data_IF_517425369687
#
_entry.id   IF_517425369687
#
_cell.length_a   1.000
_cell.length_b   1.000
_cell.length_c   1.000
_cell.angle_alpha   90.00
_cell.angle_beta   90.00
_cell.angle_gamma   90.00
#
_symmetry.space_group_name_H-M   'P 1'
#
loop_
_entity.id
_entity.type
_entity.pdbx_description
1 polymer ?
#
# COMPACT_ATOMS: atom_id res chain seq x y z
N UNK A 1 -35.13 -44.21 21.30
CA UNK A 1 -33.75 -44.80 21.41
C UNK A 1 -33.09 -44.69 20.53
N UNK A 2 -32.73 -42.98 20.01
CA UNK A 2 -31.65 -42.24 20.86
C UNK A 2 -29.95 -43.18 21.21
N UNK A 3 -28.96 -42.88 20.62
CA UNK A 3 -28.45 -41.69 20.93
C UNK A 3 -28.07 -41.19 19.33
N UNK A 4 -27.60 -39.96 18.81
CA UNK A 4 -27.12 -38.56 19.24
C UNK A 4 -25.04 -38.78 19.29
N UNK A 5 -24.82 -38.06 18.65
CA UNK A 5 -23.39 -37.63 18.87
C UNK A 5 -22.04 -38.02 17.68
N UNK A 6 -21.61 -36.74 17.42
CA UNK A 6 -20.25 -36.92 16.06
C UNK A 6 -20.27 -35.70 15.42
N UNK A 7 -19.59 -34.68 15.84
CA UNK A 7 -19.16 -33.94 15.73
C UNK A 7 -18.93 -33.40 13.92
N UNK A 8 -19.12 -31.62 13.25
CA UNK A 8 -18.76 -30.65 13.24
C UNK A 8 -17.29 -31.67 12.38
N UNK A 9 -16.43 -30.80 11.98
CA UNK A 9 -16.67 -28.83 11.07
C UNK A 9 -16.35 -29.09 9.65
N UNK A 10 -17.24 -28.20 9.51
CA UNK A 10 -16.87 -27.82 7.77
C UNK A 10 -15.64 -27.29 7.56
N UNK A 11 -14.69 -27.93 6.52
CA UNK A 11 -13.66 -26.98 5.95
C UNK A 11 -13.51 -26.17 5.66
N UNK A 12 -13.74 -24.90 6.49
CA UNK A 12 -13.61 -23.52 6.38
C UNK A 12 -12.17 -23.29 5.94
N UNK A 13 -11.99 -22.66 4.58
CA UNK A 13 -10.67 -22.12 4.10
C UNK A 13 -10.82 -20.88 4.74
N UNK A 14 -10.11 -20.62 5.83
CA UNK A 14 -10.10 -19.40 6.69
C UNK A 14 -8.92 -19.07 7.13
N UNK A 15 -7.84 -20.07 7.00
CA UNK A 15 -6.22 -19.61 7.35
C UNK A 15 -5.30 -19.02 6.88
N UNK A 16 -5.87 -18.60 4.83
CA UNK A 16 -4.96 -18.36 4.30
C UNK A 16 -5.58 -16.48 3.81
N UNK A 17 -6.73 -15.98 4.13
CA UNK A 17 -6.98 -14.63 3.71
C UNK A 17 -6.31 -14.07 5.21
N UNK A 18 -5.89 -13.65 6.26
CA UNK A 18 -5.93 -13.28 7.31
C UNK A 18 -4.55 -13.41 7.34
N UNK A 19 -3.34 -13.83 6.43
CA UNK A 19 -2.47 -13.02 6.26
C UNK A 19 -1.79 -11.94 4.83
N UNK A 20 -3.08 -10.95 4.83
CA UNK A 20 -3.31 -10.30 3.95
C UNK A 20 -2.21 -8.92 4.69
N UNK A 21 -1.15 -9.14 4.02
CA UNK A 21 -0.46 -8.20 4.23
C UNK A 21 -0.46 -6.84 5.77
N UNK A 22 0.65 -7.89 6.62
CA UNK A 22 0.49 -6.62 7.77
C UNK A 22 1.38 -5.26 7.41
N UNK A 23 2.30 -5.16 6.70
CA UNK A 23 2.74 -3.56 5.89
C UNK A 23 1.42 -3.13 4.99
N UNK A 24 1.00 -2.27 4.45
CA UNK A 24 0.22 -1.76 3.57
C UNK A 24 0.30 0.09 4.17
N UNK A 25 -0.53 0.40 2.67
CA UNK A 25 -0.52 1.99 2.39
C UNK A 25 -1.91 1.82 3.29
N UNK A 26 -1.94 2.71 4.31
CA UNK A 26 -3.12 3.07 4.80
C UNK A 26 -3.59 4.17 4.48
N UNK A 27 -2.77 5.61 3.76
CA UNK A 27 -3.49 6.38 3.59
C UNK A 27 -2.44 7.23 1.95
N UNK A 28 -2.91 8.03 1.59
CA UNK A 28 -1.94 8.62 0.11
C UNK A 28 -2.53 10.23 0.13
N UNK A 29 -1.79 10.83 -0.51
CA UNK A 29 -2.60 12.07 -1.08
C UNK A 29 -1.46 12.31 -2.39
N UNK A 30 -2.52 13.21 -2.98
CA UNK A 30 -1.55 13.85 -4.33
C UNK A 30 -1.58 15.23 -4.31
N UNK A 31 -0.47 16.11 -4.18
CA UNK A 31 -0.34 17.35 -4.44
C UNK A 31 0.92 18.05 -5.74
N UNK A 32 1.02 19.44 -5.47
CA UNK A 32 1.93 19.93 -6.46
C UNK A 32 2.72 20.64 -5.14
N UNK A 33 4.29 19.92 -5.49
CA UNK A 33 5.24 20.89 -5.18
C UNK A 33 4.96 22.57 -5.59
N UNK A 34 6.30 23.05 -4.73
CA UNK A 34 6.36 24.68 -5.44
C UNK A 34 6.75 24.87 -6.66
N UNK A 35 7.13 23.69 -7.22
CA UNK A 35 7.56 24.03 -8.76
C UNK A 35 6.58 23.83 -9.81
N UNK A 36 5.66 22.75 -8.80
CA UNK A 36 4.13 22.51 -9.84
C UNK A 36 4.64 20.96 -9.93
N UNK A 37 5.40 20.07 -9.09
CA UNK A 37 5.68 18.37 -9.64
C UNK A 37 5.09 18.24 -8.94
N UNK A 38 4.50 16.78 -9.35
CA UNK A 38 3.71 15.50 -8.90
C UNK A 38 4.43 15.60 -7.28
N UNK A 39 3.84 15.54 -6.14
CA UNK A 39 4.40 14.81 -4.94
C UNK A 39 3.40 13.96 -4.70
N UNK A 40 3.44 12.55 -3.89
CA UNK A 40 2.89 11.60 -3.65
C UNK A 40 3.20 11.59 -2.14
N UNK A 41 2.36 11.84 -1.04
CA UNK A 41 2.57 11.77 0.47
C UNK A 41 1.93 10.44 0.72
N UNK A 42 2.91 9.68 1.50
CA UNK A 42 1.78 8.13 1.65
C UNK A 42 2.12 7.69 2.93
N UNK A 43 1.21 7.36 3.83
CA UNK A 43 1.26 7.22 5.40
C UNK A 43 1.01 5.17 5.41
N UNK A 44 2.41 4.62 5.38
CA UNK A 44 2.94 3.30 5.67
C UNK A 44 2.07 2.55 7.12
N UNK A 45 1.63 1.79 7.11
CA UNK A 45 1.73 1.41 8.56
C UNK A 45 1.74 -0.79 8.96
N UNK A 46 2.50 -1.20 9.74
CA UNK A 46 2.64 -2.06 10.53
C UNK A 46 1.59 -2.24 11.32
N UNK A 47 0.58 -3.63 11.02
CA UNK A 47 -0.62 -4.13 11.78
C UNK A 47 0.18 -5.73 12.76
N UNK A 48 1.29 -5.88 11.83
CA UNK A 48 2.24 -6.96 12.94
C UNK A 48 2.64 -6.74 13.83
N UNK A 49 3.09 -7.47 14.74
CA UNK A 49 3.32 -7.63 16.12
C UNK A 49 5.29 -7.85 16.07
N UNK A 50 5.71 -7.35 14.80
CA UNK A 50 7.46 -7.86 14.77
C UNK A 50 7.40 -6.76 13.91
N UNK A 51 9.16 -5.55 13.92
CA UNK A 51 9.67 -4.86 12.83
C UNK A 51 9.35 -5.90 11.43
N UNK A 52 9.60 -4.85 10.29
CA UNK A 52 9.27 -5.42 9.03
C UNK A 52 9.57 -4.58 8.27
N UNK A 53 10.32 -4.80 7.09
CA UNK A 53 11.11 -4.39 5.78
C UNK A 53 10.24 -4.42 4.79
N UNK A 54 9.80 -3.73 4.30
CA UNK A 54 9.46 -3.67 2.95
C UNK A 54 9.57 -2.49 1.90
N UNK A 55 9.20 -2.81 0.75
CA UNK A 55 9.29 -1.66 -0.44
C UNK A 55 8.09 -1.35 -1.41
N UNK A 56 8.51 -0.19 -0.87
CA UNK A 56 7.11 1.02 -1.35
C UNK A 56 7.51 1.48 -2.97
N UNK A 57 6.26 1.21 -3.95
CA UNK A 57 6.63 1.09 -5.48
C UNK A 57 5.38 1.45 -5.77
N UNK A 58 5.84 2.98 -6.16
CA UNK A 58 5.02 4.12 -6.64
C UNK A 58 4.89 4.01 -7.88
N UNK A 59 4.26 3.83 -8.91
CA UNK A 59 3.84 4.04 -10.66
C UNK A 59 3.32 5.23 -10.81
N UNK A 60 3.28 5.81 -11.67
CA UNK A 60 2.52 7.22 -12.13
C UNK A 60 2.75 6.91 -13.77
N UNK A 61 1.70 7.27 -14.39
CA UNK A 61 1.26 7.30 -15.86
C UNK A 61 0.55 8.42 -16.47
N UNK A 62 0.80 8.98 -17.21
CA UNK A 62 0.06 10.43 -17.85
C UNK A 62 0.62 10.07 -19.49
N UNK A 63 -0.27 10.55 -20.11
CA UNK A 63 -0.20 10.34 -21.23
C UNK A 63 0.58 9.48 -22.19
N UNK A 64 0.87 8.63 -21.82
CA UNK A 64 1.81 7.71 -21.96
C UNK A 64 3.38 7.58 -21.73
N UNK A 65 3.26 8.79 -21.06
CA UNK A 65 4.76 8.77 -19.97
C UNK A 65 4.62 8.14 -18.85
N UNK A 66 5.74 6.67 -18.21
CA UNK A 66 5.76 6.19 -17.24
C UNK A 66 6.97 6.64 -16.41
N UNK A 67 6.63 7.06 -15.40
CA UNK A 67 7.62 6.93 -14.09
C UNK A 67 7.53 5.96 -12.83
N UNK A 68 8.68 5.83 -12.33
CA UNK A 68 8.54 4.40 -11.22
C UNK A 68 8.78 5.52 -10.24
N UNK A 69 9.02 5.03 -8.81
CA UNK A 69 10.01 5.25 -8.21
C UNK A 69 9.44 4.21 -6.91
N UNK A 70 10.58 4.22 -6.12
CA UNK A 70 10.60 2.84 -4.74
C UNK A 70 11.20 3.19 -3.72
N UNK A 71 10.84 3.02 -2.74
CA UNK A 71 11.36 3.45 -1.44
C UNK A 71 11.38 2.14 -0.67
N UNK A 72 12.67 1.69 0.10
CA UNK A 72 12.51 0.69 1.18
C UNK A 72 11.97 1.32 2.75
N UNK A 73 11.40 0.80 3.12
CA UNK A 73 10.79 0.89 4.44
C UNK A 73 10.51 0.12 5.44
N UNK A 74 11.55 0.48 6.69
CA UNK A 74 11.96 -0.28 7.96
C UNK A 74 10.67 0.29 8.96
N UNK A 75 9.69 -0.65 9.45
CA UNK A 75 8.51 -0.07 10.25
C UNK A 75 8.69 -1.15 11.63
N UNK A 76 8.34 -0.70 12.58
CA UNK A 76 8.95 -1.56 13.59
C UNK A 76 7.07 -1.91 14.16
N UNK A 77 6.67 -2.65 15.12
CA UNK A 77 5.08 -3.32 15.12
C UNK A 77 4.09 -1.96 15.30
N UNK A 78 3.11 -2.16 15.21
CA UNK A 78 2.15 -1.11 15.28
C UNK A 78 2.74 0.34 14.87
N UNK A 79 3.32 0.69 14.47
CA UNK A 79 4.01 1.72 13.90
C UNK A 79 3.45 2.09 12.28
N UNK A 80 3.16 3.21 12.41
CA UNK A 80 3.38 4.02 11.32
C UNK A 80 4.57 4.94 9.74
N UNK A 81 4.74 4.86 9.07
CA UNK A 81 5.89 5.77 8.21
C UNK A 81 5.37 6.58 6.89
N UNK A 82 5.49 7.87 7.66
CA UNK A 82 5.53 9.00 6.06
C UNK A 82 6.76 8.55 4.85
N UNK A 83 5.94 8.92 4.09
CA UNK A 83 7.15 9.06 2.87
C UNK A 83 6.45 10.26 2.11
N UNK A 84 7.48 10.81 1.50
CA UNK A 84 7.10 11.95 0.32
C UNK A 84 7.89 11.62 -1.10
N UNK A 85 7.63 11.25 -2.03
CA UNK A 85 7.86 11.04 -3.16
C UNK A 85 7.75 12.01 -4.23
N UNK A 86 8.31 12.68 -5.20
CA UNK A 86 8.27 13.74 -5.75
C UNK A 86 8.69 13.17 -7.33
N UNK A 87 7.53 12.82 -8.49
CA UNK A 87 7.85 13.09 -9.80
C UNK A 87 8.46 13.85 -10.77
N UNK A 88 8.71 13.64 -11.42
CA UNK A 88 9.17 14.99 -12.79
C UNK A 88 7.82 15.06 -13.26
N UNK A 89 6.94 14.43 -13.44
CA UNK A 89 5.54 14.81 -14.24
C UNK A 89 5.35 15.63 -13.72
N UNK A 90 4.59 16.78 -14.13
CA UNK A 90 4.14 17.66 -13.38
C UNK A 90 2.23 17.54 -13.18
N UNK A 91 1.93 18.30 -11.77
CA UNK A 91 0.99 18.08 -11.55
C UNK A 91 -0.27 18.21 -12.09
N UNK A 92 -0.12 19.42 -12.58
CA UNK A 92 -0.90 19.93 -13.90
C UNK A 92 -2.03 18.61 -14.92
N UNK A 93 -0.06 18.19 -15.21
CA UNK A 93 -0.51 17.04 -16.30
C UNK A 93 -1.14 15.80 -16.13
N UNK A 94 -0.84 15.59 -14.36
CA UNK A 94 -1.56 14.48 -13.52
C UNK A 94 -2.94 14.71 -13.52
N UNK A 95 -3.76 15.98 -13.09
CA UNK A 95 -5.11 16.08 -13.27
C UNK A 95 -6.05 16.32 -14.38
N UNK A 96 -5.61 16.23 -15.51
CA UNK A 96 -5.84 16.00 -16.51
C UNK A 96 -6.79 14.91 -17.07
N UNK A 97 -5.43 13.92 -16.70
CA UNK A 97 -5.67 12.13 -16.85
C UNK A 97 -4.61 11.17 -16.62
N UNK A 98 -4.09 11.70 -15.34
CA UNK A 98 -3.07 10.30 -14.75
C UNK A 98 -3.61 9.54 -13.90
N UNK A 99 -2.71 8.41 -14.18
CA UNK A 99 -3.18 7.20 -13.12
C UNK A 99 -1.90 6.61 -12.21
N UNK A 100 -2.38 6.03 -11.16
CA UNK A 100 -1.30 6.24 -10.21
C UNK A 100 -1.61 4.66 -9.78
N UNK A 101 -0.35 4.24 -9.40
CA UNK A 101 -0.68 2.60 -8.82
C UNK A 101 0.62 2.55 -7.58
N UNK A 102 0.23 2.15 -6.57
CA UNK A 102 0.93 1.47 -5.35
C UNK A 102 0.49 0.52 -4.44
N UNK A 103 2.03 0.11 -4.51
CA UNK A 103 2.24 -1.46 -3.43
C UNK A 103 3.25 -1.74 -3.23
N UNK A 104 3.01 -2.56 -1.84
CA UNK A 104 3.93 -2.81 -0.76
C UNK A 104 4.67 -4.44 -1.82
N UNK A 105 6.10 -4.04 -2.06
CA UNK A 105 6.53 -5.87 -2.39
C UNK A 105 7.67 -6.26 -0.69
#
# INVERSE_FOLDING_TARGET
MESQDGDEIRSAPTSDRRVKELVRVQDFGINATSEGKLRVDTVVVNEGRAPRVGKLVIVVEVEGAKEQKSEVIEIGPNEKVENNIVFEISFEDFEKGGDLKMFIE
#
